data_IF_294876529626
#
_entry.id   IF_294876529626
#
_cell.length_a   1.000
_cell.length_b   1.000
_cell.length_c   1.000
_cell.angle_alpha   90.00
_cell.angle_beta   90.00
_cell.angle_gamma   90.00
#
_symmetry.space_group_name_H-M   'P 1'
#
loop_
_entity.id
_entity.type
_entity.pdbx_description
1 polymer ?
#
# COMPACT_ATOMS: atom_id res chain seq x y z
N UNK A 1 16.68 17.73 -28.19
CA UNK A 1 15.77 17.55 -26.96
C UNK A 1 13.81 17.00 -26.86
N UNK A 2 13.65 15.70 -26.64
CA UNK A 2 12.64 15.13 -26.93
C UNK A 2 12.04 16.36 -26.09
N UNK A 3 10.82 16.72 -26.43
CA UNK A 3 9.56 17.68 -25.46
C UNK A 3 8.90 16.62 -25.97
N UNK A 4 8.30 15.94 -25.05
CA UNK A 4 7.07 15.37 -25.26
C UNK A 4 5.98 15.97 -24.07
N UNK A 5 4.59 16.34 -24.97
CA UNK A 5 3.72 17.62 -23.80
C UNK A 5 3.15 15.76 -23.17
N UNK A 6 2.25 16.24 -21.81
CA UNK A 6 1.74 15.83 -20.97
C UNK A 6 0.97 14.67 -21.51
N UNK A 7 0.03 14.77 -22.22
CA UNK A 7 -0.64 13.93 -23.14
C UNK A 7 0.02 12.84 -23.95
N UNK A 8 0.84 13.10 -24.70
CA UNK A 8 1.84 11.98 -24.92
C UNK A 8 2.48 10.90 -24.02
N UNK A 9 3.29 12.01 -23.13
CA UNK A 9 3.22 10.74 -22.18
C UNK A 9 2.35 10.13 -21.95
N UNK A 10 1.01 10.76 -20.91
CA UNK A 10 0.22 9.95 -20.75
C UNK A 10 -0.56 8.72 -21.75
N UNK A 11 -0.70 8.83 -22.90
CA UNK A 11 -0.87 8.28 -24.30
C UNK A 11 0.16 6.78 -24.13
N UNK A 12 1.36 7.18 -23.63
CA UNK A 12 2.28 6.14 -24.30
C UNK A 12 2.46 5.06 -23.04
N UNK A 13 1.78 5.84 -21.61
CA UNK A 13 2.04 4.81 -20.25
C UNK A 13 0.57 4.22 -20.45
N UNK A 14 -0.26 4.43 -21.30
CA UNK A 14 -1.72 3.87 -21.63
C UNK A 14 -1.63 2.84 -22.53
N UNK A 15 -0.98 3.52 -23.56
CA UNK A 15 -1.32 2.13 -24.97
C UNK A 15 0.12 1.75 -25.72
N UNK A 16 0.89 1.84 -25.08
CA UNK A 16 2.42 1.84 -25.86
C UNK A 16 2.47 0.34 -24.83
N UNK A 17 3.02 -0.57 -25.92
CA UNK A 17 3.21 -2.25 -25.39
C UNK A 17 5.12 -2.44 -26.04
N UNK A 18 5.60 -0.88 -26.08
CA UNK A 18 6.95 -1.40 -25.87
C UNK A 18 8.13 -0.53 -25.02
N UNK A 19 8.37 -1.37 -24.13
CA UNK A 19 9.55 -1.10 -23.07
C UNK A 19 9.73 0.35 -22.61
N UNK A 20 10.76 0.21 -24.26
CA UNK A 20 11.51 1.28 -24.44
C UNK A 20 11.05 2.34 -24.68
N UNK A 21 9.79 2.69 -25.58
CA UNK A 21 8.50 4.04 -25.71
C UNK A 21 8.42 3.95 -23.98
N UNK A 22 7.94 3.05 -22.96
CA UNK A 22 7.25 3.84 -21.87
C UNK A 22 8.48 4.30 -21.23
N UNK A 23 9.62 3.51 -21.22
CA UNK A 23 10.41 4.20 -20.37
C UNK A 23 11.04 5.71 -20.73
N UNK A 24 11.47 5.94 -22.10
CA UNK A 24 12.19 7.39 -22.53
C UNK A 24 10.40 8.28 -22.56
N UNK A 25 9.28 8.26 -22.49
CA UNK A 25 8.12 8.78 -21.83
C UNK A 25 8.65 9.06 -20.32
N UNK A 26 8.68 8.10 -19.50
CA UNK A 26 9.17 8.00 -18.32
C UNK A 26 10.03 8.65 -17.87
N UNK A 27 11.25 8.70 -18.57
CA UNK A 27 12.50 9.44 -18.16
C UNK A 27 12.19 11.34 -18.26
N UNK A 28 11.28 11.06 -19.23
CA UNK A 28 10.97 12.83 -19.64
C UNK A 28 10.44 13.16 -18.86
N UNK A 29 9.25 12.45 -18.27
CA UNK A 29 8.54 12.85 -17.17
C UNK A 29 9.12 13.60 -16.00
N UNK A 30 9.94 12.47 -15.48
CA UNK A 30 10.59 12.67 -14.65
C UNK A 30 11.24 13.73 -14.63
N UNK A 31 12.66 13.98 -15.59
CA UNK A 31 13.36 14.93 -16.32
C UNK A 31 12.32 16.59 -15.95
N UNK A 32 11.20 16.14 -16.28
CA UNK A 32 10.04 17.95 -16.37
C UNK A 32 9.81 17.79 -14.99
N UNK A 33 10.19 17.36 -14.04
CA UNK A 33 9.43 17.16 -12.54
C UNK A 33 8.22 16.82 -12.67
N UNK A 34 7.41 15.92 -13.55
CA UNK A 34 6.16 15.78 -13.46
C UNK A 34 5.69 15.56 -12.62
N UNK A 35 5.07 15.79 -11.03
CA UNK A 35 5.00 15.09 -10.11
C UNK A 35 3.22 14.90 -9.99
N UNK A 36 2.91 14.37 -11.04
CA UNK A 36 1.42 13.79 -10.78
C UNK A 36 1.06 12.21 -10.59
N UNK A 37 0.55 11.79 -9.62
CA UNK A 37 0.38 10.59 -9.38
C UNK A 37 -0.87 9.77 -10.10
N UNK A 38 -1.77 11.03 -10.32
CA UNK A 38 -2.69 10.03 -11.67
C UNK A 38 -1.72 9.73 -13.10
N UNK A 39 -1.27 10.48 -13.24
CA UNK A 39 -0.26 9.86 -14.55
C UNK A 39 0.01 8.59 -14.25
N UNK A 40 1.14 8.67 -13.21
CA UNK A 40 1.69 7.37 -12.74
C UNK A 40 1.03 5.96 -12.16
N UNK A 41 -0.10 6.25 -11.67
CA UNK A 41 -1.17 5.48 -11.74
C UNK A 41 -1.24 4.69 -12.92
N UNK A 42 -1.39 5.50 -14.45
CA UNK A 42 -1.59 4.90 -15.51
C UNK A 42 -0.81 4.22 -16.14
N UNK A 43 0.55 4.73 -15.60
CA UNK A 43 1.71 3.95 -16.03
C UNK A 43 1.78 2.25 -15.60
N UNK A 44 1.57 1.93 -13.97
CA UNK A 44 1.57 1.34 -13.15
C UNK A 44 0.03 0.16 -13.64
N UNK A 45 -1.16 0.79 -14.17
CA UNK A 45 -2.07 -0.28 -14.98
C UNK A 45 -1.62 -0.59 -16.59
N UNK A 46 -0.36 -0.38 -16.90
CA UNK A 46 -0.19 -1.26 -18.31
C UNK A 46 -0.06 -2.48 -18.19
N UNK A 47 -0.70 -2.80 -19.06
CA UNK A 47 -0.89 -4.79 -18.90
C UNK A 47 0.41 -5.10 -19.70
N UNK A 48 1.03 -4.12 -20.41
CA UNK A 48 2.79 -4.85 -21.56
C UNK A 48 3.85 -4.88 -20.46
N UNK A 49 3.37 -4.53 -19.02
CA UNK A 49 4.38 -4.41 -18.14
C UNK A 49 4.44 -5.67 -17.27
N UNK A 50 5.62 -6.00 -16.73
CA UNK A 50 5.73 -6.86 -15.99
C UNK A 50 5.70 -6.23 -14.64
N UNK A 51 5.90 -7.40 -13.56
CA UNK A 51 6.14 -7.03 -12.25
C UNK A 51 7.51 -6.09 -11.95
N UNK A 52 8.41 -6.71 -12.76
CA UNK A 52 9.88 -6.25 -12.17
C UNK A 52 9.60 -5.24 -13.17
N UNK A 53 9.10 -4.69 -14.18
CA UNK A 53 9.20 -2.91 -14.48
C UNK A 53 8.21 -1.93 -13.76
N UNK A 54 7.27 -2.45 -13.47
CA UNK A 54 6.55 -1.89 -12.51
C UNK A 54 7.01 -1.19 -11.33
N UNK A 55 7.81 -2.65 -10.62
CA UNK A 55 8.75 -2.23 -9.49
C UNK A 55 9.97 -1.08 -9.85
N UNK A 56 10.50 -1.47 -11.07
CA UNK A 56 11.69 -0.25 -11.31
C UNK A 56 10.95 1.13 -11.44
N UNK A 57 9.89 1.29 -12.26
CA UNK A 57 9.38 2.28 -12.28
C UNK A 57 8.86 3.19 -11.00
N UNK A 58 8.17 2.48 -10.23
CA UNK A 58 7.74 3.09 -8.80
C UNK A 58 8.75 3.41 -7.80
N UNK A 59 9.39 2.57 -7.49
CA UNK A 59 10.95 2.87 -6.78
C UNK A 59 11.60 4.04 -7.18
N UNK A 60 12.10 4.14 -8.64
CA UNK A 60 12.70 5.42 -8.83
C UNK A 60 11.51 6.79 -9.13
N UNK A 61 10.18 6.73 -8.92
CA UNK A 61 9.22 7.69 -8.74
C UNK A 61 9.39 8.03 -7.15
N UNK A 62 9.59 7.18 -6.15
CA UNK A 62 9.97 6.74 -4.43
C UNK A 62 11.06 8.00 -4.17
N UNK A 63 12.05 7.68 -4.93
CA UNK A 63 13.61 8.52 -4.79
C UNK A 63 13.20 9.54 -5.58
N UNK A 64 12.81 9.99 -6.49
CA UNK A 64 12.58 11.20 -7.70
C UNK A 64 11.77 12.39 -7.02
N UNK A 65 10.63 11.83 -6.21
CA UNK A 65 9.42 12.35 -5.49
C UNK A 65 8.76 12.18 -4.48
N UNK A 66 10.25 12.19 -3.53
CA UNK A 66 9.64 11.48 -2.34
C UNK A 66 8.27 12.12 -1.01
N UNK A 67 7.73 13.27 -1.54
CA UNK A 67 6.78 13.79 -1.21
C UNK A 67 5.21 13.23 -1.51
N UNK A 68 5.52 12.35 -2.46
CA UNK A 68 4.53 11.44 -2.81
C UNK A 68 4.63 9.83 -2.64
N UNK A 69 5.91 9.64 -2.08
CA UNK A 69 6.02 8.16 -1.75
C UNK A 69 5.22 7.54 -1.04
N UNK A 70 4.47 7.81 -0.32
CA UNK A 70 3.39 7.09 0.43
C UNK A 70 2.07 6.57 -0.72
N UNK A 71 1.93 7.62 -1.25
CA UNK A 71 0.64 7.33 -2.42
C UNK A 71 1.66 6.61 -3.60
N UNK A 72 2.79 6.58 -4.26
CA UNK A 72 3.38 5.56 -4.92
C UNK A 72 3.32 4.79 -4.13
N UNK A 73 4.23 4.43 -3.43
CA UNK A 73 3.63 2.64 -2.48
C UNK A 73 2.18 2.06 -2.39
N UNK A 74 1.67 3.14 -1.31
CA UNK A 74 0.04 2.15 -1.94
C UNK A 74 -0.40 1.59 -2.91
N UNK A 75 -0.33 2.62 -4.03
CA UNK A 75 -0.67 2.44 -5.24
C UNK A 75 0.17 1.06 -6.05
N UNK A 76 1.48 0.57 -5.64
CA UNK A 76 2.38 -0.20 -5.86
C UNK A 76 1.82 -1.83 -5.34
N UNK A 77 1.32 -1.53 -3.97
CA UNK A 77 0.80 -2.31 -3.35
C UNK A 77 -0.21 -2.95 -3.88
N UNK A 78 -1.13 -2.34 -4.07
CA UNK A 78 -2.88 -2.17 -4.63
C UNK A 78 -2.55 -2.85 -6.20
N UNK A 79 -1.69 -2.50 -6.79
CA UNK A 79 -1.65 -3.30 -8.20
C UNK A 79 -0.99 -4.63 -7.81
N UNK A 80 0.03 -4.89 -7.34
CA UNK A 80 -0.14 -6.12 -6.82
C UNK A 80 -0.52 -7.18 -6.56
N UNK A 81 -1.63 -6.61 -5.44
CA UNK A 81 -2.68 -7.19 -4.78
C UNK A 81 -3.30 -7.48 -6.07
N UNK A 82 -4.17 -6.87 -7.00
CA UNK A 82 -4.99 -6.90 -7.65
C UNK A 82 -5.04 -7.88 -9.09
N UNK A 83 -3.94 -7.34 -9.40
CA UNK A 83 -3.54 -7.56 -10.80
C UNK A 83 -2.64 -9.24 -11.01
N UNK A 84 -2.07 -9.39 -10.03
CA UNK A 84 -1.13 -10.66 -9.85
C UNK A 84 -0.89 -11.23 -8.34
N UNK A 85 -2.46 -11.54 -8.19
CA UNK A 85 -2.42 -12.29 -6.82
C UNK A 85 -2.34 -14.03 -6.60
N UNK A 86 -2.24 -14.48 -8.36
CA UNK A 86 -2.14 -15.80 -8.52
C UNK A 86 -0.72 -16.03 -8.49
N UNK A 87 0.31 -15.32 -8.16
CA UNK A 87 1.89 -16.12 -8.32
C UNK A 87 3.14 -15.69 -7.65
N UNK A 88 3.07 -15.52 -6.07
CA UNK A 88 3.79 -14.88 -4.78
C UNK A 88 3.52 -13.69 -5.01
N UNK A 89 2.85 -12.75 -5.36
CA UNK A 89 2.44 -11.50 -4.83
C UNK A 89 1.85 -11.04 -3.78
N UNK A 90 1.16 -11.82 -2.61
CA UNK A 90 0.66 -11.07 -2.24
C UNK A 90 2.04 -10.74 -0.92
N UNK A 91 2.92 -11.43 -0.95
CA UNK A 91 4.38 -10.82 -0.22
C UNK A 91 4.76 -9.49 -0.84
N UNK A 92 4.45 -9.11 -2.08
CA UNK A 92 5.06 -7.92 -2.78
C UNK A 92 4.38 -7.25 -2.61
N UNK A 93 2.82 -7.25 -2.43
CA UNK A 93 2.08 -6.44 -2.03
C UNK A 93 1.64 -5.86 -0.67
N UNK A 94 2.20 -6.77 0.49
CA UNK A 94 2.60 -6.82 1.12
C UNK A 94 4.14 -5.71 2.02
N UNK A 95 4.90 -6.15 1.50
CA UNK A 95 6.19 -5.44 1.37
C UNK A 95 6.14 -4.10 0.73
N UNK A 96 4.95 -3.86 -0.03
CA UNK A 96 4.54 -1.96 -0.70
C UNK A 96 4.18 -1.73 0.47
N UNK A 97 3.29 -2.26 1.27
CA UNK A 97 2.46 -1.70 2.43
C UNK A 97 3.36 -1.28 3.39
N UNK A 98 4.16 -2.53 3.62
CA UNK A 98 5.72 -1.83 4.91
C UNK A 98 6.06 -0.56 4.44
N UNK A 99 6.31 -0.41 3.18
CA UNK A 99 7.46 0.71 2.60
C UNK A 99 6.12 1.80 2.76
N UNK A 100 4.95 2.00 2.24
CA UNK A 100 3.62 2.76 2.73
C UNK A 100 3.85 3.44 3.78
N UNK A 101 3.74 2.67 4.84
CA UNK A 101 3.75 2.61 6.44
C UNK A 101 4.59 3.59 6.81
N UNK A 102 5.92 2.96 6.37
CA UNK A 102 7.09 3.50 6.55
C UNK A 102 7.32 5.39 6.39
N UNK A 103 6.67 5.71 5.14
CA UNK A 103 6.69 6.76 4.35
C UNK A 103 5.52 7.56 5.88
N UNK A 104 4.69 7.44 6.04
CA UNK A 104 3.93 7.87 6.75
C UNK A 104 2.87 6.69 7.76
N UNK A 105 3.91 6.88 8.85
CA UNK A 105 3.22 5.56 9.87
C UNK A 105 2.17 5.84 10.81
N UNK A 106 2.08 7.29 10.69
CA UNK A 106 0.90 7.73 11.53
C UNK A 106 -0.55 7.55 10.43
N UNK A 107 -0.71 6.91 9.51
CA UNK A 107 -1.78 6.48 8.21
C UNK A 107 -1.76 4.91 8.88
N UNK A 108 -2.95 4.62 9.27
CA UNK A 108 -3.52 3.70 9.70
C UNK A 108 -3.91 2.29 8.15
N UNK A 109 -4.25 2.73 6.88
CA UNK A 109 -4.28 2.16 6.10
C UNK A 109 -3.59 1.67 5.51
N UNK A 110 -2.53 1.50 5.10
CA UNK A 110 -1.32 0.65 4.89
C UNK A 110 -1.37 -0.60 5.88
N UNK A 111 -1.42 -0.40 7.05
CA UNK A 111 -1.44 -1.34 7.89
C UNK A 111 -2.93 -2.59 8.18
N UNK A 112 -3.59 -1.91 7.75
CA UNK A 112 -5.15 -2.79 7.26
C UNK A 112 -5.16 -3.02 5.92
N UNK A 113 -5.16 -2.47 5.12
CA UNK A 113 -4.83 -2.73 3.66
C UNK A 113 -4.09 -4.51 3.57
N UNK A 114 -2.77 -3.86 4.35
CA UNK A 114 -1.95 -5.40 4.18
C UNK A 114 -2.50 -6.46 4.60
N UNK A 115 -3.78 -6.28 5.62
CA UNK A 115 -4.08 -7.52 6.10
C UNK A 115 -4.88 -8.01 5.07
N UNK A 116 -5.51 -7.60 3.85
CA UNK A 116 -6.49 -7.86 3.05
C UNK A 116 -5.96 -8.78 1.88
N UNK A 117 -4.22 -8.66 1.94
CA UNK A 117 -3.38 -9.55 1.15
C UNK A 117 -3.68 -10.99 2.16
N UNK A 118 -3.50 -11.05 2.60
CA UNK A 118 -3.84 -12.50 3.86
C UNK A 118 -4.68 -13.66 3.45
N UNK A 119 -4.24 -14.94 2.76
CA UNK A 119 -4.81 -15.75 2.53
C UNK A 119 -4.80 -17.23 3.40
N UNK A 120 -5.59 -17.51 4.07
CA UNK A 120 -5.76 -18.43 4.55
C UNK A 120 -5.12 -19.82 4.33
N UNK A 121 -5.50 -19.95 3.19
CA UNK A 121 -5.63 -21.58 2.87
C UNK A 121 -4.00 -21.89 2.89
N UNK A 122 -3.41 -20.74 1.70
CA UNK A 122 -1.31 -20.74 1.43
C UNK A 122 -0.81 -19.89 2.82
N UNK A 123 -1.40 -19.27 4.09
CA UNK A 123 -1.20 -18.72 5.19
C UNK A 123 -0.12 -17.74 4.68
N UNK A 124 -0.35 -16.80 3.57
CA UNK A 124 0.78 -15.52 2.41
C UNK A 124 0.13 -14.50 2.53
N UNK A 125 0.50 -13.44 2.99
CA UNK A 125 2.04 -13.80 4.08
C UNK A 125 1.48 -14.43 5.27
N UNK A 126 2.46 -14.71 5.62
CA UNK A 126 2.61 -15.37 7.09
C UNK A 126 1.35 -14.38 8.30
N UNK A 127 0.60 -15.59 8.51
CA UNK A 127 -0.18 -14.67 9.84
C UNK A 127 0.18 -13.54 10.87
N UNK A 128 1.45 -14.17 11.18
CA UNK A 128 2.45 -13.77 12.40
C UNK A 128 3.02 -12.56 11.78
N UNK A 129 3.50 -12.17 10.66
CA UNK A 129 4.39 -11.12 9.75
C UNK A 129 2.94 -10.06 9.62
N UNK A 130 1.75 -10.15 9.68
CA UNK A 130 0.51 -9.18 9.99
C UNK A 130 0.21 -9.31 10.91
N UNK A 131 0.40 -9.64 12.17
CA UNK A 131 0.21 -9.04 13.68
C UNK A 131 1.19 -8.24 14.06
N UNK A 132 2.74 -8.67 13.43
CA UNK A 132 3.62 -8.23 13.99
C UNK A 132 3.33 -6.65 13.09
N UNK A 133 3.13 -6.76 11.94
CA UNK A 133 3.19 -5.39 11.65
C UNK A 133 2.34 -4.33 11.84
N UNK A 134 0.76 -5.02 12.15
CA UNK A 134 -0.17 -4.02 13.20
C UNK A 134 0.18 -3.77 14.35
N UNK A 135 0.93 -4.61 15.18
CA UNK A 135 1.29 -4.13 16.28
C UNK A 135 2.35 -2.71 16.61
N UNK A 136 3.30 -3.30 15.21
CA UNK A 136 4.52 -2.11 14.76
C UNK A 136 3.45 -0.10 14.91
N UNK A 137 2.69 -0.59 13.92
CA UNK A 137 1.46 0.20 13.85
C UNK A 137 0.72 1.11 15.07
N UNK A 138 0.55 0.39 15.48
CA UNK A 138 -0.08 0.55 17.11
C UNK A 138 0.73 1.61 17.97
N UNK A 139 1.75 1.58 17.66
CA UNK A 139 3.31 2.79 18.18
C UNK A 139 3.18 4.24 17.57
N UNK A 140 2.35 4.35 16.49
CA UNK A 140 2.90 5.02 15.88
C UNK A 140 1.16 6.22 15.19
N UNK A 141 -0.06 4.98 14.43
CA UNK A 141 -1.08 5.76 14.04
C UNK A 141 -1.89 5.90 15.12
N UNK A 142 -2.71 7.43 14.43
CA UNK A 142 -3.33 8.40 15.20
C UNK A 142 -4.57 8.19 16.24
N UNK A 143 -5.27 7.14 15.04
CA UNK A 143 -6.83 6.30 15.41
C UNK A 143 -6.60 5.00 15.41
N UNK A 144 -5.71 4.42 16.30
CA UNK A 144 -5.33 2.84 16.21
C UNK A 144 -6.58 1.76 16.53
N UNK A 145 -7.86 2.32 16.50
CA UNK A 145 -8.96 1.33 17.21
C UNK A 145 -9.19 0.39 16.07
N UNK A 146 -9.04 0.80 14.97
CA UNK A 146 -9.09 -0.08 13.71
C UNK A 146 -8.22 -1.30 13.52
N UNK A 147 -6.41 -0.82 13.86
CA UNK A 147 -5.96 -2.01 14.23
C UNK A 147 -5.79 -2.99 15.58
N UNK A 148 -6.77 -2.43 16.53
CA UNK A 148 -7.01 -3.48 17.61
C UNK A 148 -8.11 -4.03 17.03
N UNK A 149 -9.14 -3.65 16.58
CA UNK A 149 -10.32 -5.06 15.90
C UNK A 149 -9.64 -5.99 15.18
N UNK A 150 -8.63 -5.26 13.86
CA UNK A 150 -8.23 -6.66 12.86
C UNK A 150 -7.28 -7.58 13.67
N UNK A 151 -6.21 -7.11 14.88
CA UNK A 151 -5.64 -7.77 15.76
C UNK A 151 -6.26 -9.01 16.66
N UNK A 152 -7.25 -8.86 16.79
CA UNK A 152 -8.52 -9.53 17.29
C UNK A 152 -8.42 -10.26 16.42
N UNK A 153 -9.21 -9.98 15.50
CA UNK A 153 -9.58 -11.00 14.22
C UNK A 153 -8.17 -11.93 13.73
N UNK A 154 -7.05 -11.52 14.15
CA UNK A 154 -6.09 -12.65 13.52
C UNK A 154 -5.55 -13.13 15.06
N UNK A 155 -5.48 -12.67 16.22
CA UNK A 155 -5.46 -13.76 17.69
C UNK A 155 -6.38 -14.96 17.80
N UNK A 156 -7.85 -14.43 17.24
CA UNK A 156 -8.80 -15.90 16.76
C UNK A 156 -8.61 -16.48 16.07
N UNK A 157 -7.78 -16.20 14.73
CA UNK A 157 -7.61 -17.47 13.66
C UNK A 157 -6.50 -17.77 14.11
N UNK A 158 -6.04 -17.42 15.17
CA UNK A 158 -4.75 -18.13 15.35
C UNK A 158 -4.34 -18.74 17.03
N UNK A 159 -6.07 -19.03 17.33
CA UNK A 159 -6.43 -19.53 18.41
C UNK A 159 -5.99 -19.18 19.79
N UNK A 160 -5.60 -17.68 19.60
CA UNK A 160 -5.23 -17.11 20.83
C UNK A 160 -6.07 -15.88 21.47
N UNK A 161 -7.14 -16.73 22.35
CA UNK A 161 -8.45 -15.83 22.63
C UNK A 161 -8.24 -14.70 23.48
N UNK A 162 -7.33 -14.80 24.38
CA UNK A 162 -6.39 -14.18 25.47
C UNK A 162 -6.18 -12.79 24.94
N UNK A 163 -5.66 -12.71 23.57
CA UNK A 163 -5.27 -11.68 23.32
C UNK A 163 -5.91 -11.16 22.36
N UNK A 164 -7.02 -11.99 22.21
CA UNK A 164 -8.19 -11.49 20.81
C UNK A 164 -9.13 -10.56 22.05
N UNK A 165 -9.31 -10.90 23.21
CA UNK A 165 -10.28 -10.00 24.11
C UNK A 165 -9.60 -8.89 24.87
N UNK A 166 -8.23 -9.13 24.88
CA UNK A 166 -7.18 -7.56 25.24
C UNK A 166 -7.69 -6.95 24.22
N UNK A 167 -7.40 -6.52 22.55
CA UNK A 167 -7.74 -6.04 21.75
C UNK A 167 -9.13 -5.77 21.71
N UNK A 168 -10.01 -6.43 21.92
CA UNK A 168 -11.47 -5.98 22.09
C UNK A 168 -11.46 -5.14 22.88
N UNK A 169 -11.37 -5.28 24.02
CA UNK A 169 -11.28 -4.36 25.05
C UNK A 169 -10.94 -3.32 24.66
N UNK A 170 -9.44 -2.93 24.47
CA UNK A 170 -9.03 -2.14 24.11
C UNK A 170 -9.12 -1.20 22.72
N UNK A 171 -10.22 -1.35 22.32
CA UNK A 171 -10.63 -0.90 20.83
C UNK A 171 -11.91 -0.46 20.75
N UNK A 172 -13.13 -0.93 22.24
CA UNK A 172 -14.08 -0.25 23.31
C UNK A 172 -13.39 0.69 23.86
N UNK A 173 -12.39 0.69 24.45
CA UNK A 173 -11.33 2.06 25.37
C UNK A 173 -11.39 3.04 24.44
N UNK A 174 -10.98 2.69 23.84
CA UNK A 174 -11.22 3.98 22.60
C UNK A 174 -12.36 4.55 21.89
N UNK A 175 -13.46 3.94 22.13
CA UNK A 175 -14.66 4.29 21.11
C UNK A 175 -15.38 5.10 22.40
N UNK A 176 -14.91 5.09 23.45
CA UNK A 176 -15.56 5.93 25.00
C UNK A 176 -14.90 7.11 24.81
N UNK A 177 -13.67 7.22 25.09
CA UNK A 177 -12.95 8.33 24.78
C UNK A 177 -13.12 9.48 23.83
N UNK A 178 -14.21 8.96 22.68
CA UNK A 178 -14.24 9.72 21.60
C UNK A 178 -15.60 9.89 21.37
N UNK A 179 -16.40 9.92 22.16
CA UNK A 179 -18.29 9.68 22.37
C UNK A 179 -17.91 11.14 23.84
N UNK A 180 -18.02 12.22 23.30
CA UNK A 180 -18.40 13.62 24.43
C UNK A 180 -19.55 13.59 24.89
N UNK A 181 -20.30 12.80 25.89
CA UNK A 181 -21.57 12.87 26.36
C UNK A 181 -22.59 13.91 25.67
N UNK A 182 -23.62 12.78 24.76
CA UNK A 182 -24.78 13.11 24.77
C UNK A 182 -25.53 12.79 25.96
N UNK A 183 -25.17 13.48 27.29
CA UNK A 183 -25.99 13.60 28.27
C UNK A 183 -25.62 14.84 29.22
N UNK A 184 -26.69 16.04 29.03
CA UNK A 184 -26.90 17.04 30.10
C UNK A 184 -28.45 17.62 29.40
#
# INVERSE_FOLDING_TARGET
MDTRTVEEIRRCFTASSDFNEIFDAFEVAVKNRLNDVELYRQLFWNSSLTADEIRLFGEKLAVEFPETKYDIYCWLASVFEVTYATNDNYDLAFYYFQRAAEARPAEQDPYLDACDCYDPDLNVPPLQNLIDFLKSGLKHVTHPKALYKRLAYFYELAGDAEKAEECHREADRLDQLHSPDSSA
#
